data_IF_111296830231
#
_entry.id   IF_111296830231
#
_cell.length_a   1.000
_cell.length_b   1.000
_cell.length_c   1.000
_cell.angle_alpha   90.00
_cell.angle_beta   90.00
_cell.angle_gamma   90.00
#
_symmetry.space_group_name_H-M   'P 1'
#
loop_
_entity.id
_entity.type
_entity.pdbx_description
1 polymer ?
#
# COMPACT_ATOMS: atom_id res chain seq x y z
N UNK A 1 7.06 -2.26 -0.56
CA UNK A 1 6.10 -1.36 0.18
C UNK A 1 5.45 -2.62 0.97
N UNK A 2 4.81 -2.38 2.27
CA UNK A 2 4.00 -3.64 2.59
C UNK A 2 2.94 -2.75 3.59
N UNK A 3 1.81 -3.58 3.14
CA UNK A 3 0.57 -2.94 3.89
C UNK A 3 0.00 -4.19 4.51
N UNK A 4 -0.71 -3.69 6.09
CA UNK A 4 -1.18 -4.92 6.59
C UNK A 4 -2.38 -4.27 7.17
N UNK A 5 -3.51 -4.91 7.50
CA UNK A 5 -5.29 -4.54 7.58
C UNK A 5 -5.18 -5.27 9.16
N UNK A 6 -5.80 -4.28 10.26
CA UNK A 6 -5.63 -4.28 11.61
C UNK A 6 -7.49 -4.75 11.53
N UNK A 7 -8.25 -5.66 11.77
CA UNK A 7 -9.35 -5.89 12.26
C UNK A 7 -9.71 -6.54 13.95
N UNK A 8 -10.49 -5.82 14.74
CA UNK A 8 -10.90 -5.98 15.75
C UNK A 8 -11.60 -7.85 15.60
N UNK A 9 -11.00 -8.74 16.92
CA UNK A 9 -11.66 -9.53 16.73
C UNK A 9 -13.02 -9.91 17.10
N UNK A 10 -13.90 -10.68 16.74
CA UNK A 10 -15.18 -10.48 17.18
C UNK A 10 -15.44 -10.88 18.51
N UNK A 11 -16.60 -9.47 19.10
CA UNK A 11 -16.91 -9.12 19.88
C UNK A 11 -16.09 -8.09 20.58
N UNK A 12 -14.89 -7.63 20.31
CA UNK A 12 -14.25 -6.41 20.28
C UNK A 12 -13.88 -5.15 19.39
N UNK A 13 -13.80 -4.18 19.91
CA UNK A 13 -13.91 -2.72 18.95
C UNK A 13 -12.81 -2.50 19.15
N UNK A 14 -11.87 -1.83 18.12
CA UNK A 14 -10.67 -0.60 18.07
C UNK A 14 -11.59 0.52 18.74
N UNK A 15 -10.72 0.94 20.01
CA UNK A 15 -11.14 2.33 20.49
C UNK A 15 -10.46 3.49 20.09
N UNK A 16 -9.10 2.91 19.65
CA UNK A 16 -8.11 3.93 19.54
C UNK A 16 -6.77 3.30 18.62
N UNK A 17 -6.25 4.26 17.76
CA UNK A 17 -4.93 4.44 16.92
C UNK A 17 -3.75 5.28 17.30
N UNK A 18 -2.97 4.40 17.87
CA UNK A 18 -1.83 5.31 18.45
C UNK A 18 -0.54 5.16 17.98
N UNK A 19 0.65 5.79 17.43
CA UNK A 19 1.66 5.17 17.08
C UNK A 19 2.97 6.05 18.02
N UNK A 20 3.22 5.36 18.67
CA UNK A 20 4.43 5.33 20.37
C UNK A 20 3.55 6.18 21.17
N UNK A 21 3.52 7.63 20.93
CA UNK A 21 2.84 8.54 21.79
C UNK A 21 2.01 9.50 21.12
N UNK A 22 2.05 9.13 19.98
CA UNK A 22 1.09 10.33 19.13
C UNK A 22 -0.41 9.49 18.95
N UNK A 23 -1.41 9.77 19.17
CA UNK A 23 -3.07 9.37 19.54
C UNK A 23 -3.12 9.99 17.96
N UNK A 24 -3.39 9.07 16.87
CA UNK A 24 -3.48 8.98 15.88
C UNK A 24 -5.37 9.68 15.70
N UNK A 25 -6.07 8.46 15.68
CA UNK A 25 -7.19 8.27 16.28
C UNK A 25 -8.39 7.91 17.48
N UNK A 26 -9.09 8.33 17.83
CA UNK A 26 -10.40 7.85 18.69
C UNK A 26 -11.34 7.72 18.34
N UNK A 27 -12.23 6.10 18.70
CA UNK A 27 -13.57 6.24 18.92
C UNK A 27 -14.00 7.24 19.60
N UNK A 28 -14.99 8.45 18.80
CA UNK A 28 -15.86 9.63 19.42
C UNK A 28 -17.64 9.40 18.85
N UNK A 29 -18.18 10.23 19.37
CA UNK A 29 -19.62 10.20 18.55
C UNK A 29 -19.92 9.06 18.14
N UNK A 30 -20.29 7.70 18.23
CA UNK A 30 -20.76 6.51 18.33
C UNK A 30 -20.34 6.02 17.22
N UNK A 31 -19.13 6.49 16.44
CA UNK A 31 -18.38 5.57 15.70
C UNK A 31 -17.95 4.58 15.26
N UNK A 32 -17.51 3.61 15.39
CA UNK A 32 -17.03 2.24 15.49
C UNK A 32 -16.08 2.14 14.24
N UNK A 33 -14.76 1.33 14.50
CA UNK A 33 -14.14 1.15 13.63
C UNK A 33 -13.96 -0.19 13.06
N UNK A 34 -14.09 0.22 11.98
CA UNK A 34 -14.05 -1.24 11.16
C UNK A 34 -12.88 -2.30 10.60
N UNK A 35 -11.83 -1.21 10.57
CA UNK A 35 -10.47 -1.84 10.51
C UNK A 35 -9.48 -0.90 10.09
N UNK A 36 -8.16 -1.17 10.59
CA UNK A 36 -7.26 0.19 10.04
C UNK A 36 -6.33 -0.63 9.09
N UNK A 37 -6.01 0.47 7.78
CA UNK A 37 -4.93 -0.14 7.46
C UNK A 37 -3.29 0.63 7.35
N UNK A 38 -2.50 -0.11 7.63
CA UNK A 38 -1.08 0.61 8.04
C UNK A 38 -0.05 0.33 6.70
N UNK A 39 0.10 1.42 6.13
CA UNK A 39 1.39 1.33 5.50
C UNK A 39 2.72 2.24 5.73
N UNK A 40 3.92 0.44 5.13
CA UNK A 40 5.04 0.29 5.64
C UNK A 40 6.04 1.15 4.39
N UNK A 41 6.80 1.59 4.33
CA UNK A 41 7.93 2.02 3.50
C UNK A 41 8.79 1.84 3.65
N UNK A 42 10.45 0.85 2.55
CA UNK A 42 11.22 0.81 3.28
C UNK A 42 11.93 2.11 3.50
N UNK A 43 12.88 2.02 4.55
CA UNK A 43 13.75 3.06 4.88
C UNK A 43 14.98 2.61 4.92
N UNK A 44 15.87 3.37 4.21
CA UNK A 44 17.86 3.09 4.08
C UNK A 44 17.87 4.54 5.31
N UNK A 45 19.16 3.67 6.10
CA UNK A 45 19.80 4.60 7.18
C UNK A 45 21.02 3.79 6.83
N UNK A 46 21.91 4.22 6.38
CA UNK A 46 23.41 3.88 6.06
C UNK A 46 23.50 2.60 5.26
N UNK A 47 23.75 1.37 6.15
CA UNK A 47 23.55 -0.09 5.31
C UNK A 47 22.43 -0.69 6.35
N UNK A 48 21.73 -0.20 6.84
CA UNK A 48 20.70 -1.20 6.94
C UNK A 48 19.12 -0.51 6.86
N UNK A 49 18.36 -1.55 6.10
CA UNK A 49 17.14 -1.14 5.62
C UNK A 49 15.81 -1.79 6.83
N UNK A 50 14.67 -0.89 6.79
CA UNK A 50 14.15 -1.38 7.98
C UNK A 50 12.71 -0.57 7.64
N UNK A 51 11.63 -1.18 7.98
CA UNK A 51 9.97 -0.86 7.68
C UNK A 51 9.67 0.26 8.45
N UNK A 52 9.58 1.69 7.79
CA UNK A 52 8.50 2.38 8.85
C UNK A 52 7.44 2.93 8.16
N UNK A 53 6.27 2.85 9.26
CA UNK A 53 5.12 3.20 9.41
C UNK A 53 4.90 4.89 8.58
N UNK A 54 4.30 4.58 7.49
CA UNK A 54 4.09 6.22 6.86
C UNK A 54 2.81 6.76 6.56
N UNK A 55 2.03 5.93 6.24
CA UNK A 55 0.59 6.24 5.84
C UNK A 55 -0.19 5.43 6.87
N UNK A 56 -1.24 5.38 7.39
CA UNK A 56 -2.34 5.06 8.16
C UNK A 56 -3.57 5.64 7.86
N UNK A 57 -4.90 4.68 7.66
CA UNK A 57 -5.80 4.85 6.97
C UNK A 57 -6.91 3.73 7.82
N UNK A 58 -7.95 4.78 8.90
CA UNK A 58 -8.65 4.24 9.74
C UNK A 58 -10.23 4.37 8.61
N UNK A 59 -10.99 2.98 8.89
CA UNK A 59 -11.91 2.80 8.27
C UNK A 59 -13.18 3.46 9.38
N UNK A 60 -14.17 3.63 9.25
CA UNK A 60 -15.22 4.14 10.52
C UNK A 60 -16.60 3.75 10.07
N UNK A 61 -17.46 3.36 10.41
CA UNK A 61 -19.03 3.45 10.34
C UNK A 61 -19.42 3.90 11.53
N UNK A 62 -20.63 4.93 11.29
CA UNK A 62 -21.49 5.37 12.37
C UNK A 62 -22.51 4.39 12.46
N UNK A 63 -23.48 4.59 13.42
CA UNK A 63 -24.41 3.42 13.90
C UNK A 63 -25.67 3.85 13.01
N UNK A 64 -25.58 4.19 11.89
CA UNK A 64 -26.52 4.28 10.69
C UNK A 64 -26.02 3.41 9.48
N UNK A 65 -24.55 2.95 9.77
CA UNK A 65 -23.68 2.86 8.62
C UNK A 65 -22.96 3.39 7.48
N UNK A 66 -22.82 4.85 7.55
CA UNK A 66 -22.15 5.58 6.67
C UNK A 66 -20.80 5.64 7.13
N UNK A 67 -20.14 5.16 6.09
CA UNK A 67 -18.71 5.23 6.21
C UNK A 67 -17.80 6.71 6.21
N UNK A 68 -16.89 6.37 7.36
CA UNK A 68 -16.49 7.61 7.23
C UNK A 68 -14.41 7.46 7.74
N UNK A 69 -13.96 7.54 6.67
CA UNK A 69 -12.41 6.73 6.14
C UNK A 69 -11.71 8.45 6.84
N UNK A 70 -10.29 8.08 7.74
CA UNK A 70 -10.11 9.34 8.24
C UNK A 70 -8.07 8.91 7.59
N UNK A 71 -7.49 9.87 7.01
CA UNK A 71 -6.36 9.37 6.51
C UNK A 71 -4.97 10.29 7.30
N UNK A 72 -4.09 9.81 7.69
CA UNK A 72 -2.51 10.24 8.20
C UNK A 72 -1.18 9.95 7.62
N UNK A 73 -0.54 10.97 7.55
CA UNK A 73 1.00 10.57 7.08
C UNK A 73 1.73 11.04 7.93
N UNK A 74 3.04 9.94 7.91
CA UNK A 74 3.87 10.79 8.88
C UNK A 74 4.79 10.91 7.70
N UNK A 75 5.79 12.36 8.77
CA UNK A 75 6.87 13.28 7.79
C UNK A 75 7.27 13.63 9.21
N UNK A 76 9.05 13.44 9.11
CA UNK A 76 9.82 14.09 9.78
C UNK A 76 9.32 13.85 11.49
N UNK A 77 8.79 12.35 11.44
CA UNK A 77 8.26 11.72 12.90
C UNK A 77 6.66 12.17 13.11
N UNK A 78 6.24 13.36 12.72
CA UNK A 78 5.25 13.62 12.67
C UNK A 78 4.25 13.04 11.89
N UNK A 79 3.07 13.01 12.99
CA UNK A 79 1.52 12.29 12.24
C UNK A 79 1.00 13.91 11.65
N UNK A 80 -0.19 13.68 10.64
CA UNK A 80 -0.86 14.55 10.26
C UNK A 80 -2.24 13.78 9.90
N UNK A 81 -2.89 14.41 10.22
CA UNK A 81 -4.42 14.54 9.23
C UNK A 81 -4.39 14.79 7.67
N UNK A 82 -4.61 14.02 6.97
CA UNK A 82 -4.12 14.22 5.21
C UNK A 82 -5.91 13.95 4.44
N UNK A 83 -5.95 14.59 3.28
CA UNK A 83 -7.10 14.23 2.68
C UNK A 83 -6.87 12.76 1.80
N UNK A 84 -7.73 12.18 1.52
CA UNK A 84 -7.84 10.70 1.17
C UNK A 84 -6.74 11.19 -0.43
N UNK A 85 -6.68 12.30 -1.29
CA UNK A 85 -6.15 12.09 -2.70
C UNK A 85 -5.04 12.24 -2.13
N UNK A 86 -4.01 13.04 -1.30
CA UNK A 86 -2.79 12.75 -0.63
C UNK A 86 -2.52 11.83 -0.18
N UNK A 87 -3.21 11.07 0.55
CA UNK A 87 -3.01 9.78 0.76
C UNK A 87 -2.37 9.17 -0.02
N UNK A 88 -3.55 8.75 -1.02
CA UNK A 88 -3.43 7.54 -2.56
C UNK A 88 -2.03 8.05 -2.84
N UNK A 89 -2.17 9.29 -3.14
CA UNK A 89 -0.88 10.13 -3.94
C UNK A 89 0.58 9.79 -3.41
N UNK A 90 0.62 9.77 -2.27
CA UNK A 90 1.86 8.69 -1.45
C UNK A 90 1.82 7.50 -1.45
N UNK A 91 0.96 6.76 -1.33
CA UNK A 91 1.04 5.70 -1.96
C UNK A 91 0.89 5.21 -3.02
N UNK A 92 0.75 5.45 -4.10
CA UNK A 92 1.24 5.51 -5.21
C UNK A 92 2.51 5.57 -5.42
N UNK A 93 3.10 6.56 -5.28
CA UNK A 93 4.34 6.91 -5.59
C UNK A 93 5.24 6.25 -4.63
N UNK A 94 5.26 5.34 -3.88
CA UNK A 94 6.07 4.57 -3.12
C UNK A 94 6.02 3.47 -4.28
N UNK A 95 4.39 2.78 -4.43
CA UNK A 95 4.30 1.36 -5.44
C UNK A 95 5.03 1.85 -7.03
N UNK A 96 5.21 3.18 -7.80
CA UNK A 96 5.48 2.96 -8.76
C UNK A 96 7.56 3.17 -8.44
N UNK A 97 7.97 3.36 -7.37
CA UNK A 97 9.42 3.71 -7.21
C UNK A 97 10.09 2.17 -6.93
N UNK A 98 9.15 1.31 -6.37
CA UNK A 98 9.43 0.31 -6.19
C UNK A 98 9.37 -1.10 -7.52
N UNK A 99 8.29 -0.27 -7.92
CA UNK A 99 8.39 -1.23 -9.43
C UNK A 99 9.54 -0.79 -10.34
N UNK A 100 9.92 0.38 -10.19
CA UNK A 100 11.20 1.24 -11.00
C UNK A 100 12.41 0.78 -11.21
N UNK A 101 12.74 0.09 -9.54
CA UNK A 101 13.61 -0.47 -9.01
C UNK A 101 13.78 -2.21 -9.64
N UNK A 102 12.28 -2.56 -9.37
CA UNK A 102 12.82 -3.99 -10.03
C UNK A 102 12.95 -3.93 -11.28
N UNK A 103 12.71 -2.81 -12.68
CA UNK A 103 12.66 -3.35 -13.73
C UNK A 103 14.08 -2.32 -14.00
N UNK A 104 15.07 -2.08 -13.65
CA UNK A 104 16.14 -1.54 -13.71
C UNK A 104 17.71 -2.07 -13.94
N UNK A 105 17.51 -2.51 -15.22
CA UNK A 105 18.31 -3.34 -16.38
C UNK A 105 19.26 -2.27 -16.59
N UNK A 106 20.56 -1.85 -15.97
CA UNK A 106 21.67 -0.56 -16.29
C UNK A 106 22.97 -1.92 -17.08
N UNK A 107 22.71 -1.85 -18.13
CA UNK A 107 23.74 -2.52 -19.33
C UNK A 107 25.18 -1.39 -19.63
N UNK A 108 25.93 -1.35 -18.51
CA UNK A 108 27.27 -0.32 -18.84
C UNK A 108 28.34 -0.39 -19.76
N UNK A 109 27.71 -1.73 -20.28
CA UNK A 109 28.62 -2.17 -21.42
C UNK A 109 28.03 -2.14 -23.03
N UNK A 110 28.30 -0.93 -23.70
CA UNK A 110 27.64 -1.30 -24.94
C UNK A 110 27.85 -2.37 -25.48
N UNK A 111 26.67 -3.28 -25.59
CA UNK A 111 25.62 -3.77 -26.67
C UNK A 111 24.62 -4.33 -26.39
N UNK A 112 23.59 -3.56 -27.09
CA UNK A 112 21.84 -3.99 -26.96
C UNK A 112 21.68 -5.14 -27.75
N UNK A 113 21.67 -6.38 -26.72
CA UNK A 113 21.14 -7.54 -27.21
C UNK A 113 19.61 -7.27 -26.79
N UNK A 114 18.88 -6.92 -27.92
CA UNK A 114 17.42 -7.30 -27.24
C UNK A 114 17.21 -8.90 -26.55
N UNK A 115 16.58 -9.19 -25.73
CA UNK A 115 15.84 -10.23 -25.09
C UNK A 115 14.84 -10.20 -24.91
N UNK A 116 13.88 -10.92 -25.82
CA UNK A 116 12.84 -11.33 -25.73
C UNK A 116 11.78 -11.11 -24.54
N UNK A 117 10.83 -9.88 -24.47
CA UNK A 117 9.94 -10.52 -23.35
C UNK A 117 8.91 -11.70 -24.29
N UNK A 118 9.50 -13.09 -23.24
CA UNK A 118 7.91 -14.04 -23.22
C UNK A 118 6.99 -13.34 -23.05
N UNK A 119 6.00 -12.65 -23.89
CA UNK A 119 4.53 -12.46 -23.87
C UNK A 119 4.20 -13.89 -23.76
N UNK A 120 3.38 -14.51 -23.33
CA UNK A 120 2.21 -15.17 -23.58
C UNK A 120 1.18 -14.60 -23.28
N UNK A 121 1.13 -13.99 -24.78
CA UNK A 121 0.12 -13.80 -25.08
C UNK A 121 -0.25 -14.62 -26.50
N UNK A 122 -0.87 -15.74 -26.32
CA UNK A 122 -1.57 -16.49 -27.74
C UNK A 122 -3.10 -16.69 -27.72
N UNK A 123 -3.79 -15.81 -27.99
CA UNK A 123 -5.05 -15.63 -28.43
C UNK A 123 -5.23 -16.91 -30.34
N UNK A 124 -6.01 -17.72 -30.05
CA UNK A 124 -6.88 -18.06 -30.75
C UNK A 124 -6.60 -18.43 -32.12
N UNK A 125 -7.26 -19.44 -33.08
CA UNK A 125 -7.81 -19.58 -34.19
C UNK A 125 -6.86 -20.71 -34.81
N UNK A 126 -7.48 -21.86 -35.39
CA UNK A 126 -7.90 -23.10 -36.30
C UNK A 126 -7.14 -23.26 -37.39
N UNK A 127 -7.33 -25.20 -37.68
CA UNK A 127 -7.45 -25.42 -38.80
C UNK A 127 -6.10 -26.18 -39.27
N UNK A 128 -6.95 -27.34 -39.41
CA UNK A 128 -6.33 -28.23 -40.79
C UNK A 128 -5.06 -29.03 -40.35
N UNK A 129 -4.53 -30.47 -40.39
CA UNK A 129 -5.45 -31.67 -41.25
C UNK A 129 -3.96 -32.92 -40.91
N UNK A 130 -4.36 -34.31 -41.15
CA UNK A 130 -3.55 -35.15 -41.55
C UNK A 130 -2.60 -35.84 -40.52
N UNK A 131 -3.16 -37.14 -40.07
CA UNK A 131 -2.58 -38.69 -40.07
C UNK A 131 -1.30 -38.80 -39.48
N UNK A 132 -0.89 -40.23 -38.92
CA UNK A 132 -1.77 -41.14 -39.23
C UNK A 132 -2.36 -42.00 -37.85
#
# INVERSE_FOLDING_TARGET
>A
MNTRIHVAKDGYRILSVWDGQSLLWSSSNGHSCDHVAVVRFKEKNGYSRYDMVRLVAVYTCDGKGAKTPFYYEKKDEKWKAVEEEKFYKGFHHEVSKNSLLETLVLNIRGRINHLNSSLVLQTSHSLSMHQM
#
